data_IF_305890913816
#
_entry.id   IF_305890913816
#
_cell.length_a   1.000
_cell.length_b   1.000
_cell.length_c   1.000
_cell.angle_alpha   90.00
_cell.angle_beta   90.00
_cell.angle_gamma   90.00
#
_symmetry.space_group_name_H-M   'P 1'
#
loop_
_entity.id
_entity.type
_entity.pdbx_description
1 polymer ?
#
# COMPACT_ATOMS: atom_id res chain seq x y z
N UNK A 1 -9.01 -33.84 47.29
CA UNK A 1 -7.40 -33.94 46.37
C UNK A 1 -8.06 -33.41 44.91
N UNK A 2 -8.69 -31.94 44.41
CA UNK A 2 -8.30 -31.52 42.73
C UNK A 2 -6.96 -30.14 43.33
N UNK A 3 -6.18 -30.40 42.60
CA UNK A 3 -5.40 -29.06 42.55
C UNK A 3 -5.74 -28.50 41.25
N UNK A 4 -5.61 -27.25 41.61
CA UNK A 4 -6.15 -26.63 40.80
C UNK A 4 -4.79 -25.70 39.76
N UNK A 5 -4.93 -25.81 38.70
CA UNK A 5 -3.77 -25.24 37.48
C UNK A 5 -4.79 -23.51 37.70
N UNK A 6 -4.02 -22.31 38.33
CA UNK A 6 -4.63 -20.88 37.57
C UNK A 6 -3.62 -20.38 36.71
N UNK A 7 -4.66 -20.66 35.67
CA UNK A 7 -4.01 -19.49 34.42
C UNK A 7 -3.38 -17.99 35.05
N UNK A 8 -2.49 -17.58 35.02
CA UNK A 8 -2.11 -16.33 35.32
C UNK A 8 -2.54 -15.41 34.37
N UNK A 9 -3.42 -14.70 34.53
CA UNK A 9 -4.02 -13.39 33.81
C UNK A 9 -3.61 -12.35 32.87
N UNK A 10 -5.09 -12.07 32.29
CA UNK A 10 -5.34 -11.90 30.84
C UNK A 10 -5.15 -10.33 30.97
N UNK A 11 -4.53 -9.77 32.63
CA UNK A 11 -5.34 -8.39 32.56
C UNK A 11 -3.56 -7.84 32.67
N UNK A 12 -3.20 -7.45 31.58
CA UNK A 12 -1.67 -6.31 31.29
C UNK A 12 -1.67 -5.93 29.83
N UNK A 13 -2.80 -6.06 29.27
CA UNK A 13 -2.41 -5.40 27.61
C UNK A 13 -3.84 -4.72 27.09
N UNK A 14 -4.43 -3.64 28.45
CA UNK A 14 -5.06 -2.20 27.53
C UNK A 14 -4.72 -1.23 28.66
N UNK A 15 -3.60 -0.02 27.83
CA UNK A 15 -3.41 1.10 28.16
C UNK A 15 -2.80 1.03 26.83
N UNK A 16 -3.61 2.92 26.20
CA UNK A 16 -3.46 3.03 25.11
C UNK A 16 -1.88 3.48 24.48
N UNK A 17 -1.63 3.83 23.33
CA UNK A 17 -1.05 4.58 22.27
C UNK A 17 0.32 4.81 22.70
N UNK A 18 0.93 3.60 21.31
CA UNK A 18 2.22 3.89 21.04
C UNK A 18 2.29 2.61 20.35
N UNK A 19 2.74 3.17 19.05
CA UNK A 19 3.53 2.02 17.88
C UNK A 19 4.72 1.43 18.22
N UNK A 20 4.55 1.14 19.26
CA UNK A 20 6.41 1.01 19.87
C UNK A 20 5.59 -0.83 20.27
N UNK A 21 4.57 -1.61 20.39
CA UNK A 21 4.48 -2.80 20.68
C UNK A 21 3.96 -3.36 18.94
N UNK A 22 4.89 -5.03 18.92
CA UNK A 22 4.35 -6.05 18.10
C UNK A 22 2.82 -6.72 18.39
N UNK A 23 2.54 -7.04 17.56
CA UNK A 23 1.75 -7.88 18.17
C UNK A 23 1.34 -8.58 18.94
N UNK A 24 0.13 -9.54 20.02
CA UNK A 24 0.62 -10.44 20.89
C UNK A 24 1.45 -11.84 20.48
N UNK A 25 1.10 -12.37 18.86
CA UNK A 25 1.97 -13.17 18.11
C UNK A 25 3.09 -13.13 17.86
N UNK A 26 3.41 -11.71 17.52
CA UNK A 26 4.76 -11.00 17.27
C UNK A 26 5.63 -11.23 18.11
N UNK A 27 4.95 -10.77 19.56
CA UNK A 27 6.19 -10.73 20.71
C UNK A 27 6.31 -11.93 20.99
N UNK A 28 5.45 -12.96 21.03
CA UNK A 28 6.03 -14.55 20.72
C UNK A 28 7.08 -14.72 19.55
N UNK A 29 7.05 -14.17 18.32
CA UNK A 29 8.09 -14.70 17.36
C UNK A 29 9.29 -14.44 17.78
N UNK A 30 9.38 -12.87 18.26
CA UNK A 30 10.33 -11.96 18.63
C UNK A 30 11.08 -12.75 19.94
N UNK A 31 10.29 -13.32 21.13
CA UNK A 31 10.86 -14.51 21.96
C UNK A 31 11.44 -15.28 21.70
N UNK A 32 11.13 -15.96 20.79
CA UNK A 32 11.56 -17.41 20.10
C UNK A 32 12.97 -16.90 19.15
N UNK A 33 13.25 -16.02 18.16
CA UNK A 33 14.40 -15.39 17.79
C UNK A 33 15.36 -14.49 18.99
N UNK A 34 15.11 -14.28 19.75
CA UNK A 34 15.87 -13.31 20.51
C UNK A 34 16.31 -14.57 21.74
N UNK A 35 15.94 -15.63 22.13
CA UNK A 35 16.38 -16.92 22.54
C UNK A 35 16.89 -17.86 21.89
N UNK A 36 16.30 -18.28 20.56
CA UNK A 36 17.27 -18.85 19.75
C UNK A 36 19.10 -18.65 19.33
N UNK A 37 19.03 -17.25 19.18
CA UNK A 37 19.98 -16.28 18.69
C UNK A 37 20.85 -15.70 19.90
N UNK A 38 20.44 -15.86 21.03
CA UNK A 38 21.02 -15.70 22.54
C UNK A 38 21.79 -17.12 23.07
N UNK A 39 21.15 -18.55 22.29
CA UNK A 39 21.56 -19.66 23.04
C UNK A 39 22.69 -20.05 21.93
N UNK A 40 22.41 -19.62 20.70
CA UNK A 40 23.40 -19.31 19.69
C UNK A 40 24.82 -19.15 19.82
N UNK A 41 24.56 -17.93 20.13
CA UNK A 41 25.93 -17.15 20.20
C UNK A 41 26.41 -17.06 21.62
N UNK A 42 25.99 -18.28 22.74
CA UNK A 42 26.52 -18.24 23.85
C UNK A 42 27.72 -19.14 23.72
N UNK A 43 27.58 -20.15 22.52
CA UNK A 43 28.33 -20.94 22.52
C UNK A 43 29.86 -20.68 22.06
N UNK A 44 30.00 -18.98 21.61
CA UNK A 44 31.29 -18.36 21.46
C UNK A 44 31.37 -17.41 22.46
N UNK A 45 32.81 -17.43 23.09
CA UNK A 45 33.68 -16.40 23.33
C UNK A 45 33.10 -14.90 23.21
N UNK A 46 32.90 -14.07 24.27
CA UNK A 46 32.52 -12.65 23.50
C UNK A 46 34.29 -11.77 23.60
N UNK A 47 35.36 -12.69 23.64
CA UNK A 47 36.53 -11.71 23.56
C UNK A 47 37.39 -12.27 22.80
N UNK A 48 37.17 -13.78 22.07
CA UNK A 48 38.11 -14.76 21.13
C UNK A 48 37.27 -14.92 19.56
N UNK A 49 38.82 -14.29 18.54
CA UNK A 49 38.58 -14.37 17.49
C UNK A 49 39.04 -15.51 17.02
N UNK A 50 39.25 -16.55 17.56
CA UNK A 50 39.80 -18.25 18.00
C UNK A 50 38.48 -18.92 17.09
N UNK A 51 38.29 -19.42 15.98
CA UNK A 51 37.08 -20.13 15.55
C UNK A 51 36.75 -21.55 16.47
N UNK A 52 36.83 -21.57 17.46
CA UNK A 52 36.90 -22.57 18.51
C UNK A 52 35.42 -22.35 19.37
N UNK A 53 34.80 -23.02 19.32
CA UNK A 53 33.06 -23.18 19.79
C UNK A 53 33.41 -23.92 21.09
N UNK A 54 32.57 -23.24 22.31
CA UNK A 54 32.75 -23.85 23.60
C UNK A 54 32.38 -25.00 23.76
N UNK A 55 30.97 -25.35 22.52
CA UNK A 55 30.51 -26.92 22.45
C UNK A 55 30.36 -27.52 21.46
N UNK A 56 30.40 -28.87 21.17
CA UNK A 56 30.36 -29.69 20.11
C UNK A 56 29.74 -29.08 18.97
N UNK A 57 29.88 -29.01 17.70
CA UNK A 57 29.38 -28.96 16.17
C UNK A 57 28.07 -29.32 16.37
N UNK A 58 28.34 -30.72 16.71
CA UNK A 58 27.14 -31.56 16.34
C UNK A 58 25.74 -30.77 17.35
N UNK A 59 25.93 -30.42 18.81
CA UNK A 59 25.27 -29.93 19.46
C UNK A 59 24.27 -28.15 18.97
N UNK A 60 25.37 -27.93 18.06
CA UNK A 60 25.12 -26.47 17.44
C UNK A 60 24.13 -27.00 16.20
N UNK A 61 23.99 -27.79 15.72
CA UNK A 61 23.29 -28.16 14.16
C UNK A 61 21.50 -28.08 14.55
N UNK A 62 21.02 -29.00 15.88
CA UNK A 62 19.69 -28.86 15.87
C UNK A 62 19.33 -27.10 16.35
N UNK A 63 20.31 -26.31 16.60
CA UNK A 63 19.66 -24.90 17.11
C UNK A 63 19.68 -24.52 15.59
N UNK A 64 21.01 -24.10 14.87
CA UNK A 64 20.25 -23.56 13.33
C UNK A 64 19.26 -24.35 12.78
N UNK A 65 19.02 -25.79 12.67
CA UNK A 65 17.89 -26.19 12.48
C UNK A 65 16.65 -25.77 12.67
N UNK A 66 16.53 -25.13 14.18
CA UNK A 66 15.29 -24.36 14.76
C UNK A 66 15.15 -23.30 14.61
N UNK A 67 16.52 -22.36 14.50
CA UNK A 67 15.99 -21.40 13.92
C UNK A 67 15.73 -21.14 12.15
N UNK A 68 16.38 -21.84 11.79
CA UNK A 68 15.78 -21.65 10.13
C UNK A 68 14.32 -22.23 9.68
N UNK A 69 14.08 -22.92 10.66
CA UNK A 69 12.11 -23.19 10.47
C UNK A 69 11.93 -22.54 10.94
N UNK A 70 12.10 -21.48 12.16
CA UNK A 70 11.14 -20.75 13.06
C UNK A 70 11.23 -19.72 11.35
N UNK A 71 12.20 -19.03 10.95
CA UNK A 71 12.31 -17.94 10.16
C UNK A 71 11.20 -18.59 9.12
N UNK A 72 11.63 -20.02 8.65
CA UNK A 72 10.52 -20.22 8.05
C UNK A 72 9.09 -20.17 8.06
N UNK A 73 8.77 -20.71 9.08
CA UNK A 73 7.34 -20.68 9.69
C UNK A 73 6.80 -19.75 10.09
N UNK A 74 7.60 -18.18 10.35
CA UNK A 74 7.52 -16.34 10.42
C UNK A 74 7.05 -15.94 9.33
N UNK A 75 7.47 -16.44 8.47
CA UNK A 75 7.83 -15.65 7.03
C UNK A 75 6.28 -16.56 6.44
N UNK A 76 5.94 -17.49 6.61
CA UNK A 76 4.56 -18.34 6.42
C UNK A 76 3.01 -17.93 6.87
N UNK A 77 3.41 -17.13 8.20
CA UNK A 77 2.13 -16.51 9.16
C UNK A 77 2.46 -15.53 8.58
N UNK A 78 3.13 -14.69 8.70
CA UNK A 78 2.99 -12.89 8.14
C UNK A 78 2.28 -12.94 6.49
N UNK A 79 2.84 -14.13 5.64
CA UNK A 79 1.76 -13.93 4.77
C UNK A 79 0.66 -14.09 3.98
N UNK A 80 0.01 -15.10 5.33
CA UNK A 80 -1.49 -15.84 5.00
C UNK A 80 -2.46 -14.56 6.28
N UNK A 81 -1.92 -14.12 7.38
CA UNK A 81 -2.15 -12.88 8.39
C UNK A 81 -2.52 -11.81 7.43
N UNK A 82 -1.45 -11.18 6.65
CA UNK A 82 -1.47 -10.02 6.22
C UNK A 82 -2.72 -10.34 5.29
N UNK A 83 -2.65 -11.39 4.35
CA UNK A 83 -3.97 -11.63 3.07
C UNK A 83 -5.01 -11.58 4.09
N UNK A 84 -5.24 -12.53 5.27
CA UNK A 84 -6.50 -12.27 5.65
C UNK A 84 -6.98 -10.61 6.21
N UNK A 85 -6.10 -10.27 6.66
CA UNK A 85 -6.25 -8.90 7.14
C UNK A 85 -6.09 -7.72 6.07
N UNK A 86 -6.05 -7.85 5.33
CA UNK A 86 -6.27 -7.29 3.98
C UNK A 86 -7.91 -7.26 3.56
N UNK A 87 -7.92 -8.51 3.59
CA UNK A 87 -9.50 -9.19 2.96
C UNK A 87 -10.58 -8.36 3.73
N UNK A 88 -10.39 -8.50 5.23
CA UNK A 88 -10.93 -7.85 5.79
C UNK A 88 -10.79 -6.06 6.03
N UNK A 89 -10.07 -6.05 5.61
CA UNK A 89 -9.51 -4.02 5.44
C UNK A 89 -9.10 -3.84 7.01
N UNK A 90 -8.34 -4.80 7.98
CA UNK A 90 -8.07 -4.54 9.38
C UNK A 90 -6.60 -3.88 9.02
N UNK A 91 -6.52 -2.48 8.26
CA UNK A 91 -5.32 -1.77 8.54
C UNK A 91 -4.28 -1.53 9.39
N UNK A 92 -4.94 -1.50 10.64
CA UNK A 92 -4.33 -0.80 11.69
C UNK A 92 -3.19 -2.76 12.03
N UNK A 93 -3.96 -3.52 12.16
CA UNK A 93 -3.43 -4.88 12.04
C UNK A 93 -2.36 -5.31 11.72
N UNK A 94 -2.78 -4.87 9.95
CA UNK A 94 -2.18 -5.53 8.80
C UNK A 94 -0.58 -4.47 8.52
N UNK A 95 -0.54 -2.88 8.77
CA UNK A 95 0.55 -2.30 9.15
C UNK A 95 1.34 -2.54 10.30
N UNK A 96 0.67 -3.10 11.99
CA UNK A 96 1.58 -3.77 12.88
C UNK A 96 2.45 -4.33 12.77
N UNK A 97 1.55 -5.87 11.82
CA UNK A 97 2.78 -7.11 11.55
C UNK A 97 3.72 -6.38 10.29
N UNK A 98 3.52 -5.84 9.61
CA UNK A 98 4.46 -5.55 8.38
C UNK A 98 5.97 -4.59 8.84
N UNK A 99 5.29 -3.62 9.85
CA UNK A 99 6.19 -2.43 10.47
C UNK A 99 6.76 -2.52 11.71
N UNK A 100 5.91 -3.22 12.80
CA UNK A 100 6.73 -3.58 14.13
C UNK A 100 7.23 -5.10 14.10
N UNK A 101 6.16 -6.09 13.64
CA UNK A 101 6.61 -7.62 14.19
C UNK A 101 7.76 -7.91 13.56
N UNK A 102 7.54 -8.20 11.87
CA UNK A 102 8.51 -8.58 10.94
C UNK A 102 10.22 -7.37 11.23
N UNK A 103 9.92 -6.17 11.74
CA UNK A 103 10.80 -5.35 11.63
C UNK A 103 11.59 -5.89 13.18
N UNK A 104 10.87 -6.04 14.30
CA UNK A 104 11.87 -6.38 15.30
C UNK A 104 11.73 -8.00 15.59
N UNK A 105 11.20 -8.52 14.73
CA UNK A 105 12.25 -9.97 14.29
C UNK A 105 13.66 -9.99 13.96
N UNK A 106 13.05 -8.73 12.15
CA UNK A 106 14.62 -9.21 11.95
C UNK A 106 15.99 -8.81 12.89
N UNK A 107 15.23 -7.34 13.54
CA UNK A 107 16.19 -7.10 14.39
C UNK A 107 16.87 -7.54 15.68
N UNK A 108 16.41 -8.90 15.51
CA UNK A 108 16.93 -9.92 16.36
C UNK A 108 18.40 -10.86 15.91
N UNK A 109 18.19 -10.77 14.62
CA UNK A 109 18.79 -11.36 13.71
C UNK A 109 20.21 -10.37 13.48
N UNK A 110 20.48 -8.75 13.99
CA UNK A 110 21.62 -8.24 14.15
C UNK A 110 23.04 -8.43 14.87
N UNK A 111 22.51 -9.40 16.05
CA UNK A 111 23.28 -9.70 16.83
C UNK A 111 23.26 -11.10 16.62
N UNK A 112 23.50 -11.70 15.35
CA UNK A 112 23.37 -13.27 15.12
C UNK A 112 24.87 -13.51 14.78
N UNK A 113 25.27 -14.01 15.78
CA UNK A 113 27.16 -14.48 15.72
C UNK A 113 26.99 -15.62 14.74
N UNK A 114 27.77 -15.62 13.73
CA UNK A 114 27.59 -17.07 13.15
C UNK A 114 29.53 -17.45 12.30
N UNK A 115 30.65 -17.21 13.42
CA UNK A 115 31.70 -17.58 13.03
C UNK A 115 32.05 -18.91 11.88
N UNK A 116 33.02 -18.78 10.85
CA UNK A 116 33.14 -20.20 10.22
C UNK A 116 34.31 -20.80 10.99
N UNK A 117 33.73 -22.39 11.03
CA UNK A 117 34.92 -23.06 11.49
C UNK A 117 35.55 -24.14 11.01
N UNK A 118 37.22 -24.31 10.96
CA UNK A 118 37.29 -25.16 10.43
C UNK A 118 37.68 -26.70 11.34
N UNK A 119 37.48 -27.66 10.65
CA UNK A 119 37.51 -29.07 10.65
C UNK A 119 39.05 -29.86 10.12
N UNK A 120 39.42 -30.54 11.40
CA UNK A 120 40.73 -31.46 11.14
C UNK A 120 39.98 -32.44 10.16
N UNK A 121 40.56 -32.57 9.19
CA UNK A 121 40.58 -33.34 8.10
C UNK A 121 40.89 -34.93 8.32
N UNK A 122 41.23 -35.58 9.49
CA UNK A 122 41.46 -36.48 9.91
C UNK A 122 40.26 -36.83 10.57
N UNK A 123 39.06 -36.23 11.12
CA UNK A 123 37.96 -36.56 11.94
C UNK A 123 36.85 -36.19 10.80
N UNK A 124 36.10 -37.23 10.47
CA UNK A 124 35.57 -37.27 9.19
C UNK A 124 34.14 -37.12 10.04
N UNK A 125 34.22 -37.05 11.35
CA UNK A 125 32.73 -36.89 12.17
C UNK A 125 32.37 -34.94 12.18
N UNK A 126 33.81 -34.69 12.50
CA UNK A 126 33.93 -32.94 12.45
C UNK A 126 33.49 -32.61 10.98
N UNK A 127 34.00 -33.07 10.26
CA UNK A 127 34.13 -32.63 8.57
C UNK A 127 32.59 -32.86 8.37
N UNK A 128 31.97 -33.42 8.26
CA UNK A 128 30.35 -34.07 8.62
C UNK A 128 29.63 -32.84 8.78
N UNK A 129 29.61 -32.71 10.04
CA UNK A 129 29.47 -31.36 11.38
C UNK A 129 29.35 -30.43 10.50
N UNK A 130 30.47 -29.70 10.39
CA UNK A 130 31.20 -28.13 10.20
C UNK A 130 30.47 -28.24 8.44
N UNK A 131 30.33 -28.80 7.46
CA UNK A 131 30.06 -28.59 6.27
C UNK A 131 28.35 -28.54 6.50
N UNK A 132 28.03 -29.80 7.43
CA UNK A 132 26.33 -29.68 7.62
C UNK A 132 25.80 -27.88 8.26
N UNK A 133 26.56 -27.94 9.29
CA UNK A 133 26.45 -26.24 9.69
C UNK A 133 26.24 -25.35 8.82
N UNK A 134 27.69 -25.45 7.93
CA UNK A 134 27.91 -23.92 6.78
C UNK A 134 27.03 -24.01 6.15
N UNK A 135 26.01 -25.19 5.24
CA UNK A 135 25.15 -25.72 4.85
C UNK A 135 23.62 -25.00 5.71
N UNK A 136 23.48 -24.86 6.82
CA UNK A 136 22.69 -24.61 7.43
C UNK A 136 22.63 -23.25 7.62
N UNK A 137 23.78 -22.33 8.03
CA UNK A 137 23.96 -20.69 8.07
C UNK A 137 23.44 -20.34 6.67
N UNK A 138 24.00 -20.76 5.43
CA UNK A 138 23.86 -20.36 4.49
C UNK A 138 21.79 -20.33 3.94
N UNK A 139 21.36 -21.16 4.59
CA UNK A 139 19.82 -21.56 4.86
C UNK A 139 19.03 -20.64 5.28
N UNK A 140 19.45 -20.63 6.26
CA UNK A 140 19.08 -19.30 7.53
C UNK A 140 19.21 -18.19 6.86
N UNK A 141 20.15 -17.71 6.19
CA UNK A 141 20.48 -16.41 5.81
C UNK A 141 19.47 -16.16 4.14
N UNK A 142 19.09 -17.44 3.93
CA UNK A 142 18.44 -17.36 2.31
C UNK A 142 16.75 -16.99 3.06
N UNK A 143 16.57 -17.61 3.96
CA UNK A 143 15.51 -17.43 4.74
C UNK A 143 14.98 -16.11 5.24
N UNK A 144 16.10 -15.42 5.64
CA UNK A 144 16.16 -14.24 6.36
C UNK A 144 16.12 -13.17 5.17
N UNK A 145 16.48 -13.21 3.86
CA UNK A 145 16.35 -12.76 3.29
C UNK A 145 14.93 -12.57 2.41
N UNK A 146 14.34 -13.99 2.55
CA UNK A 146 13.11 -14.04 2.31
C UNK A 146 11.81 -13.36 2.98
N UNK A 147 12.24 -13.40 4.09
CA UNK A 147 11.68 -12.91 4.92
C UNK A 147 11.12 -11.32 4.88
N UNK A 148 12.38 -10.28 4.86
CA UNK A 148 12.61 -9.56 4.09
C UNK A 148 11.44 -8.87 3.20
N UNK A 149 11.72 -9.79 2.16
CA UNK A 149 10.90 -9.77 1.05
C UNK A 149 9.57 -10.21 0.73
N UNK A 150 8.82 -10.50 2.20
CA UNK A 150 7.57 -10.82 2.59
C UNK A 150 7.14 -9.75 2.03
N UNK A 151 7.32 -8.43 3.10
CA UNK A 151 7.11 -7.19 3.26
C UNK A 151 6.80 -6.60 1.99
N UNK A 152 7.39 -6.95 0.62
CA UNK A 152 6.84 -6.45 -0.52
C UNK A 152 6.11 -7.49 -0.88
N UNK A 153 5.99 -8.57 -0.81
CA UNK A 153 4.58 -9.67 -0.75
C UNK A 153 3.40 -9.23 -0.91
N UNK A 154 3.64 -8.68 0.58
CA UNK A 154 2.35 -8.24 1.72
C UNK A 154 1.59 -6.98 0.58
N UNK A 155 2.63 -6.10 -0.04
CA UNK A 155 2.21 -4.37 -0.20
C UNK A 155 1.50 -5.28 -1.61
N UNK A 156 2.15 -6.23 -2.64
CA UNK A 156 1.26 -6.62 -3.73
C UNK A 156 0.09 -6.82 -3.02
N UNK A 157 0.03 -7.83 -2.08
CA UNK A 157 -1.60 -8.40 -1.84
C UNK A 157 -2.46 -6.94 -1.01
N UNK A 158 -1.73 -6.03 -1.00
CA UNK A 158 -2.57 -4.54 -0.37
C UNK A 158 -2.69 -3.90 -1.36
N UNK A 159 -2.08 -3.64 -2.59
CA UNK A 159 -2.49 -3.42 -3.77
C UNK A 159 -4.20 -3.87 -4.26
N UNK A 160 -4.04 -5.00 -4.57
CA UNK A 160 -4.88 -6.15 -5.20
C UNK A 160 -5.93 -5.94 -4.31
N UNK A 161 -5.94 -5.73 -3.54
CA UNK A 161 -7.25 -5.92 -2.41
C UNK A 161 -7.62 -4.78 -2.40
N UNK A 162 -7.03 -3.45 -2.38
CA UNK A 162 -7.28 -1.92 -2.25
C UNK A 162 -8.11 -1.62 -3.55
N UNK A 163 -7.22 -2.53 -4.54
CA UNK A 163 -8.26 -1.75 -6.24
C UNK A 163 -9.88 -2.42 -5.97
N UNK A 164 -9.92 -4.00 -5.49
CA UNK A 164 -11.02 -4.12 -4.97
C UNK A 164 -12.08 -4.06 -4.26
N UNK A 165 -11.90 -3.28 -2.86
CA UNK A 165 -12.42 -2.96 -2.00
C UNK A 165 -12.87 -1.72 -2.83
N UNK A 166 -12.17 -0.63 -3.64
CA UNK A 166 -12.16 0.74 -3.98
C UNK A 166 -13.63 0.32 -5.69
N UNK A 167 -13.04 -0.25 -5.98
CA UNK A 167 -14.48 -1.18 -6.81
C UNK A 167 -15.54 -1.09 -6.70
N UNK A 168 -15.94 -2.46 -5.52
CA UNK A 168 -16.69 -2.28 -3.99
C UNK A 168 -17.27 -1.12 -4.07
N UNK A 169 -16.83 -0.45 -3.17
CA UNK A 169 -17.14 1.10 -2.93
C UNK A 169 -17.68 2.04 -3.66
N UNK A 170 -17.34 2.05 -4.93
CA UNK A 170 -17.58 3.08 -6.25
C UNK A 170 -18.96 2.46 -6.70
N UNK A 171 -19.38 1.01 -6.67
CA UNK A 171 -20.53 0.39 -6.74
C UNK A 171 -21.71 0.22 -5.71
N UNK A 172 -20.90 0.87 -4.73
CA UNK A 172 -21.91 0.97 -3.43
C UNK A 172 -22.26 2.66 -3.89
N UNK A 173 -22.06 3.85 -3.61
CA UNK A 173 -22.09 4.88 -3.12
C UNK A 173 -22.07 6.35 -4.49
N UNK A 174 -21.39 5.59 -5.63
CA UNK A 174 -21.09 6.29 -6.80
C UNK A 174 -22.93 7.20 -7.40
N UNK A 175 -22.96 7.90 -7.71
CA UNK A 175 -24.27 8.72 -8.42
C UNK A 175 -24.81 8.02 -9.74
N UNK A 176 -25.76 7.68 -9.52
CA UNK A 176 -26.03 6.83 -11.16
C UNK A 176 -25.83 8.00 -12.07
N UNK A 177 -26.10 7.35 -13.47
CA UNK A 177 -25.59 7.83 -14.68
C UNK A 177 -26.28 9.37 -15.20
N UNK A 178 -27.70 8.96 -14.48
CA UNK A 178 -28.69 10.27 -14.65
C UNK A 178 -28.35 11.48 -13.45
N UNK A 179 -27.83 11.43 -12.55
CA UNK A 179 -26.66 12.37 -11.73
C UNK A 179 -25.57 13.34 -12.83
N UNK A 180 -25.22 12.58 -13.55
CA UNK A 180 -24.21 12.85 -14.11
C UNK A 180 -24.52 13.90 -15.24
N UNK A 181 -25.82 13.61 -15.86
CA UNK A 181 -26.33 13.98 -17.02
C UNK A 181 -27.10 15.02 -16.79
N UNK A 182 -27.08 16.10 -15.03
CA UNK A 182 -28.21 17.08 -15.15
C UNK A 182 -28.02 18.37 -15.75
N UNK A 183 -28.71 19.75 -15.89
CA UNK A 183 -28.25 20.45 -16.87
C UNK A 183 -27.82 21.75 -15.23
N UNK A 184 -27.86 21.33 -13.99
CA UNK A 184 -27.27 22.23 -12.88
C UNK A 184 -27.06 21.64 -11.90
N UNK A 185 -25.74 21.80 -10.97
CA UNK A 185 -25.59 21.57 -9.53
C UNK A 185 -25.23 22.30 -9.06
N UNK A 186 -25.48 22.48 -7.77
CA UNK A 186 -25.21 23.30 -6.74
C UNK A 186 -23.46 22.87 -6.49
N UNK A 187 -22.88 23.69 -6.89
CA UNK A 187 -21.18 23.61 -6.89
C UNK A 187 -20.78 23.99 -5.74
N UNK A 188 -21.43 24.97 -5.05
CA UNK A 188 -21.03 24.74 -3.24
C UNK A 188 -21.21 23.77 -2.27
N UNK A 189 -21.51 23.12 -2.81
CA UNK A 189 -21.76 21.57 -1.64
C UNK A 189 -20.86 20.88 -2.40
N UNK A 190 -20.03 19.66 -1.59
CA UNK A 190 -19.60 18.71 -1.66
C UNK A 190 -20.24 17.18 -1.63
N UNK A 191 -19.67 16.59 -2.81
CA UNK A 191 -20.67 15.47 -3.10
C UNK A 191 -20.07 14.63 -1.85
N UNK A 192 -21.11 13.60 -1.12
CA UNK A 192 -20.87 12.98 -0.14
C UNK A 192 -20.05 11.55 -0.49
N UNK A 193 -20.25 10.62 -1.41
CA UNK A 193 -19.65 9.95 -1.57
C UNK A 193 -17.89 9.97 -1.67
N UNK A 194 -17.50 11.25 -2.16
CA UNK A 194 -15.89 11.58 -1.72
C UNK A 194 -15.74 11.47 -0.70
N UNK A 195 -16.18 11.95 0.01
CA UNK A 195 -15.46 11.83 1.63
C UNK A 195 -15.91 10.34 2.23
N UNK A 196 -17.33 9.96 2.36
CA UNK A 196 -17.47 8.25 2.63
C UNK A 196 -15.99 7.34 1.57
N UNK A 197 -15.89 7.51 0.16
CA UNK A 197 -15.17 6.15 -0.20
C UNK A 197 -13.44 6.95 0.58
N UNK A 198 -13.16 7.68 0.98
CA UNK A 198 -11.71 8.27 1.95
C UNK A 198 -11.94 7.93 3.25
N UNK A 199 -12.58 8.18 3.79
CA UNK A 199 -13.27 7.70 5.12
C UNK A 199 -13.04 6.20 5.39
N UNK A 200 -14.12 4.81 4.17
CA UNK A 200 -13.89 3.80 4.46
C UNK A 200 -12.23 3.53 3.75
N UNK A 201 -11.66 3.76 2.63
CA UNK A 201 -10.89 3.14 2.46
C UNK A 201 -9.28 4.04 2.67
N UNK A 202 -9.37 4.99 2.63
CA UNK A 202 -7.41 5.55 2.44
C UNK A 202 -7.75 6.45 4.15
N UNK A 203 -8.59 6.55 5.24
CA UNK A 203 -8.46 7.05 6.62
C UNK A 203 -7.90 6.22 7.25
N UNK A 204 -8.50 4.56 7.17
CA UNK A 204 -7.82 3.27 8.26
C UNK A 204 -6.50 3.65 7.98
N UNK A 205 -5.94 3.19 6.69
CA UNK A 205 -4.92 3.42 6.04
C UNK A 205 -3.59 4.44 6.50
N UNK A 206 -4.11 5.65 6.67
CA UNK A 206 -3.33 6.91 7.25
C UNK A 206 -3.43 6.64 8.88
N UNK A 207 -4.65 6.21 9.93
CA UNK A 207 -4.24 6.02 10.93
C UNK A 207 -3.47 4.98 10.73
N UNK A 208 -2.91 3.95 10.52
CA UNK A 208 -2.37 2.74 10.26
C UNK A 208 -0.83 2.58 10.22
N UNK A 209 -0.32 3.34 9.59
CA UNK A 209 0.79 3.68 8.76
C UNK A 209 1.41 5.14 8.37
N UNK A 210 2.42 5.33 8.86
CA UNK A 210 3.16 6.62 8.42
C UNK A 210 4.12 6.40 7.14
N UNK A 211 3.92 5.43 6.70
CA UNK A 211 4.79 5.05 5.58
C UNK A 211 4.09 6.14 3.80
N UNK A 212 5.18 7.68 3.68
CA UNK A 212 4.60 8.05 2.59
C UNK A 212 4.16 7.31 1.52
N UNK A 213 5.01 6.52 1.12
CA UNK A 213 5.16 5.84 -0.12
C UNK A 213 4.03 4.63 -0.13
N UNK A 214 3.84 3.77 0.90
CA UNK A 214 1.97 3.10 1.07
C UNK A 214 1.21 3.90 0.56
N UNK A 215 1.05 5.13 1.66
CA UNK A 215 0.14 6.51 1.59
C UNK A 215 -0.35 7.00 -0.43
N UNK A 216 1.31 7.37 -0.98
CA UNK A 216 0.53 7.25 -2.28
C UNK A 216 0.47 6.32 -3.05
N UNK A 217 0.79 5.21 -2.91
CA UNK A 217 0.35 3.94 -3.94
C UNK A 217 -1.30 4.10 -3.30
N UNK A 218 -1.56 4.19 -2.15
CA UNK A 218 -2.97 3.38 -1.80
C UNK A 218 -3.89 4.57 -2.52
N UNK A 219 -3.71 5.92 -2.56
CA UNK A 219 -4.24 7.16 -3.34
C UNK A 219 -4.56 7.00 -4.70
N UNK A 220 -3.58 6.84 -5.44
CA UNK A 220 -2.70 6.02 -6.68
C UNK A 220 -3.89 5.20 -7.21
N UNK A 221 -4.17 4.02 -6.48
CA UNK A 221 -5.12 2.77 -6.78
C UNK A 221 -6.54 3.23 -6.25
N UNK A 222 -7.20 3.79 -5.85
CA UNK A 222 -8.27 4.73 -5.14
C UNK A 222 -8.65 5.56 -6.45
N UNK A 223 -8.39 6.20 -6.80
CA UNK A 223 -7.78 7.23 -7.61
C UNK A 223 -8.43 6.54 -9.58
N UNK A 224 -7.18 5.81 -9.57
CA UNK A 224 -7.16 4.98 -10.80
C UNK A 224 -8.49 4.38 -10.43
N UNK A 225 -8.98 3.07 -9.89
CA UNK A 225 -10.32 2.92 -9.43
C UNK A 225 -11.60 3.44 -9.63
N UNK A 226 -11.63 4.43 -9.19
CA UNK A 226 -12.13 5.75 -10.22
C UNK A 226 -12.42 5.90 -11.50
N UNK A 227 -11.50 6.27 -12.13
CA UNK A 227 -11.55 6.45 -13.29
C UNK A 227 -11.85 4.84 -13.90
N UNK A 228 -11.58 3.71 -13.54
CA UNK A 228 -12.26 2.68 -13.88
C UNK A 228 -13.43 2.15 -14.02
N UNK A 229 -14.18 2.65 -12.86
CA UNK A 229 -15.55 2.50 -12.67
C UNK A 229 -15.96 3.55 -13.38
N UNK A 230 -15.76 4.73 -13.92
CA UNK A 230 -16.42 5.14 -14.76
C UNK A 230 -16.57 4.96 -16.13
N UNK A 231 -15.01 4.54 -16.30
CA UNK A 231 -15.23 3.61 -17.92
C UNK A 231 -15.57 2.55 -17.80
N UNK A 232 -15.92 1.78 -16.78
CA UNK A 232 -16.78 0.55 -17.14
C UNK A 232 -18.11 0.29 -17.37
N UNK A 233 -18.74 1.56 -16.27
CA UNK A 233 -19.95 1.76 -16.59
C UNK A 233 -20.26 2.54 -17.42
N UNK A 234 -19.46 2.94 -18.00
CA UNK A 234 -19.68 3.89 -19.49
C UNK A 234 -20.68 5.19 -19.37
N UNK A 235 -20.46 5.84 -18.08
CA UNK A 235 -20.86 7.00 -17.51
C UNK A 235 -20.76 8.29 -18.39
N UNK A 236 -22.10 8.52 -18.77
CA UNK A 236 -21.55 10.14 -19.72
C UNK A 236 -21.97 11.20 -18.91
N UNK A 237 -21.37 12.77 -19.24
CA UNK A 237 -21.38 13.37 -18.98
C UNK A 237 -21.88 14.68 -19.14
N UNK A 238 -23.04 15.67 -18.77
CA UNK A 238 -23.21 16.56 -19.26
C UNK A 238 -22.12 17.74 -19.25
N UNK A 239 -22.49 19.34 -19.45
CA UNK A 239 -21.28 20.18 -19.47
C UNK A 239 -21.04 20.09 -18.07
N UNK A 240 -21.72 20.67 -17.12
CA UNK A 240 -22.25 20.61 -15.44
C UNK A 240 -21.39 19.19 -14.76
N UNK A 241 -22.13 18.11 -15.14
CA UNK A 241 -21.70 17.01 -14.95
C UNK A 241 -19.99 17.24 -14.83
N UNK A 242 -19.42 16.98 -15.72
CA UNK A 242 -17.75 17.01 -16.17
C UNK A 242 -17.70 18.65 -15.01
N UNK A 243 -17.83 19.95 -15.43
CA UNK A 243 -17.65 20.90 -14.02
C UNK A 243 -18.10 20.15 -12.64
N UNK A 244 -18.81 19.11 -12.09
CA UNK A 244 -19.17 18.58 -10.92
C UNK A 244 -17.96 17.65 -10.63
N UNK A 245 -18.23 16.53 -11.51
CA UNK A 245 -16.51 15.55 -10.95
C UNK A 245 -15.34 16.29 -11.24
N UNK A 246 -15.37 17.44 -11.25
CA UNK A 246 -13.59 18.18 -11.41
C UNK A 246 -13.73 18.74 -10.24
N UNK A 247 -14.66 19.76 -10.03
CA UNK A 247 -14.73 19.86 -8.37
C UNK A 247 -14.67 18.15 -7.41
N UNK A 248 -15.25 17.16 -8.10
CA UNK A 248 -15.07 16.11 -6.94
C UNK A 248 -13.67 15.64 -6.55
N UNK A 249 -12.97 15.88 -7.70
CA UNK A 249 -11.56 15.64 -7.84
C UNK A 249 -10.82 16.49 -7.25
N UNK A 250 -10.95 17.48 -7.19
CA UNK A 250 -10.34 18.83 -5.94
C UNK A 250 -10.90 19.02 -4.72
N UNK A 251 -11.95 17.95 -4.58
CA UNK A 251 -12.70 17.66 -2.81
C UNK A 251 -11.87 16.78 -2.19
N UNK A 252 -10.88 15.56 -3.22
CA UNK A 252 -9.95 14.93 -2.66
C UNK A 252 -8.80 15.38 -2.12
N UNK A 253 -8.22 16.55 -2.91
CA UNK A 253 -7.35 16.92 -2.28
C UNK A 253 -7.10 18.14 -0.85
N UNK A 254 -8.85 18.90 -1.18
CA UNK A 254 -9.18 19.22 -0.04
C UNK A 254 -9.39 18.46 1.51
N UNK A 255 -9.97 17.35 0.73
CA UNK A 255 -9.79 16.32 1.82
C UNK A 255 -8.62 15.87 2.90
N UNK A 256 -7.53 15.88 2.22
CA UNK A 256 -6.76 15.01 2.34
C UNK A 256 -5.82 16.74 3.16
N UNK A 257 -5.96 17.75 2.71
CA UNK A 257 -5.30 18.95 3.09
C UNK A 257 -6.20 19.85 4.34
N UNK A 258 -7.35 19.00 4.68
CA UNK A 258 -7.89 18.80 6.26
C UNK A 258 -7.98 17.85 6.57
N UNK A 259 -7.07 16.58 6.67
CA UNK A 259 -6.99 15.31 7.48
C UNK A 259 -5.79 15.62 8.53
N UNK A 260 -6.18 15.83 9.58
CA UNK A 260 -5.54 16.01 11.04
C UNK A 260 -4.31 15.04 11.52
N UNK A 261 -4.74 13.69 10.92
CA UNK A 261 -3.87 12.65 11.28
C UNK A 261 -2.67 12.43 10.22
N UNK A 262 -2.85 13.54 9.34
CA UNK A 262 -1.17 13.86 8.65
C UNK A 262 -0.59 14.51 9.09
N UNK A 263 0.68 14.79 8.61
CA UNK A 263 2.29 15.53 9.17
C UNK A 263 2.13 16.47 8.30
N UNK A 264 2.77 17.75 8.39
CA UNK A 264 2.86 18.84 6.90
C UNK A 264 3.50 18.13 5.45
N UNK A 265 4.26 17.20 6.01
CA UNK A 265 5.86 16.90 5.07
C UNK A 265 4.63 15.77 4.16
N UNK A 266 4.03 14.88 4.83
CA UNK A 266 2.82 13.78 4.34
C UNK A 266 1.99 14.88 3.68
N UNK A 267 1.24 16.20 3.81
CA UNK A 267 0.13 16.73 3.24
C UNK A 267 0.43 17.14 1.75
N UNK A 268 1.67 17.80 1.63
CA UNK A 268 2.54 18.27 0.79
C UNK A 268 2.72 17.47 0.05
N UNK A 269 3.50 16.32 0.03
CA UNK A 269 3.44 15.26 -0.66
C UNK A 269 2.40 14.60 -1.41
N UNK A 270 0.93 14.46 -0.55
CA UNK A 270 0.05 13.70 -1.06
C UNK A 270 -1.02 14.43 -1.62
N UNK A 271 -0.71 16.07 -1.44
CA UNK A 271 -2.15 16.35 -1.89
C UNK A 271 -1.24 17.26 -3.55
N UNK A 272 0.16 17.04 -3.76
CA UNK A 272 0.41 17.10 -5.44
C UNK A 272 0.68 16.29 -5.75
N UNK A 273 0.17 15.03 -5.39
CA UNK A 273 0.37 13.44 -6.53
C UNK A 273 0.06 13.44 -7.85
N UNK A 274 1.02 12.82 -8.46
CA UNK A 274 0.67 13.04 -10.02
C UNK A 274 -0.81 12.47 -10.26
N UNK A 275 -1.35 11.56 -9.23
CA UNK A 275 -2.96 10.76 -10.13
C UNK A 275 -3.91 12.12 -9.85
N UNK A 276 -3.51 12.63 -8.73
CA UNK A 276 -4.59 13.96 -8.35
C UNK A 276 -4.72 14.75 -10.13
N UNK A 277 -3.16 15.26 -10.45
CA UNK A 277 -3.22 16.13 -11.79
C UNK A 277 -3.60 14.98 -12.94
N UNK A 278 -3.87 13.74 -13.09
CA UNK A 278 -4.52 12.93 -13.84
C UNK A 278 -5.54 12.99 -13.77
N UNK A 279 -6.13 12.50 -12.81
CA UNK A 279 -7.79 13.41 -12.58
C UNK A 279 -8.36 14.37 -12.92
N UNK A 280 -7.85 15.47 -12.76
CA UNK A 280 -8.11 17.09 -12.97
C UNK A 280 -7.78 17.00 -14.60
N UNK A 281 -6.89 16.36 -15.10
CA UNK A 281 -6.50 16.59 -16.45
C UNK A 281 -8.31 15.54 -17.13
N UNK A 282 -8.56 14.57 -16.64
CA UNK A 282 -9.76 13.61 -17.52
C UNK A 282 -10.90 14.69 -17.37
N UNK A 283 -11.32 15.40 -16.18
CA UNK A 283 -11.96 16.20 -15.77
C UNK A 283 -12.39 17.55 -17.04
N UNK A 284 -11.08 17.97 -16.90
CA UNK A 284 -11.07 18.78 -18.40
C UNK A 284 -11.38 18.00 -20.04
N UNK A 285 -10.73 17.31 -19.68
CA UNK A 285 -11.00 16.26 -21.45
C UNK A 285 -12.37 16.66 -21.78
N UNK A 286 -12.95 16.05 -20.40
CA UNK A 286 -14.52 16.19 -20.68
C UNK A 286 -15.20 17.30 -20.81
N UNK A 287 -14.72 18.29 -20.50
CA UNK A 287 -15.23 19.75 -20.72
C UNK A 287 -14.96 20.10 -22.06
N UNK A 288 -14.15 19.51 -23.30
CA UNK A 288 -14.15 19.96 -24.41
C UNK A 288 -15.32 19.01 -25.33
N UNK A 289 -15.30 19.34 -26.60
CA UNK A 289 -15.90 18.68 -27.61
C UNK A 289 -15.42 17.48 -27.86
N UNK A 290 -16.71 16.55 -28.10
CA UNK A 290 -15.74 15.13 -28.59
C UNK A 290 -14.99 14.94 -29.93
N UNK A 291 -15.72 15.96 -30.79
CA UNK A 291 -14.66 16.68 -32.24
C UNK A 291 -13.24 17.51 -31.82
N UNK A 292 -12.91 17.90 -30.73
CA UNK A 292 -12.03 18.69 -30.18
C UNK A 292 -10.33 18.01 -30.81
N UNK A 293 -9.60 17.51 -31.76
CA UNK A 293 -8.87 17.10 -31.53
C UNK A 293 -7.89 17.60 -30.74
N UNK A 294 -7.25 16.95 -29.63
CA UNK A 294 -6.21 17.23 -29.04
C UNK A 294 -4.60 17.01 -29.34
N UNK A 295 -4.22 17.72 -29.80
CA UNK A 295 -2.59 17.80 -30.49
C UNK A 295 -1.75 17.90 -29.25
N UNK A 296 -1.16 16.90 -29.58
CA UNK A 296 0.14 16.25 -28.62
C UNK A 296 1.23 16.85 -29.21
N UNK A 297 1.29 17.69 -30.29
CA UNK A 297 2.69 18.23 -30.53
C UNK A 297 2.49 19.81 -30.48
N UNK A 298 2.45 20.57 -29.20
CA UNK A 298 3.54 21.23 -28.91
C UNK A 298 4.68 21.06 -27.96
N UNK A 299 5.39 20.35 -28.31
CA UNK A 299 6.62 19.96 -27.44
C UNK A 299 6.95 21.83 -26.83
N UNK A 300 7.10 21.98 -25.45
CA UNK A 300 7.32 23.06 -24.49
C UNK A 300 8.17 24.00 -25.20
N UNK A 301 7.99 24.94 -25.65
CA UNK A 301 9.16 25.99 -25.83
C UNK A 301 9.69 26.62 -24.75
N UNK A 302 10.87 26.44 -24.58
CA UNK A 302 11.78 26.71 -23.53
C UNK A 302 12.22 28.02 -23.42
N UNK A 303 11.38 29.33 -23.14
CA UNK A 303 11.54 30.71 -23.73
C UNK A 303 12.36 30.77 -22.07
N UNK A 304 13.77 31.11 -22.67
CA UNK A 304 14.59 31.44 -21.73
C UNK A 304 14.49 33.34 -21.32
N UNK A 305 13.71 33.14 -20.13
CA UNK A 305 13.61 34.11 -19.24
C UNK A 305 14.33 34.11 -18.04
N UNK A 306 15.53 35.48 -18.25
CA UNK A 306 16.45 36.07 -17.06
C UNK A 306 16.06 35.30 -15.32
N UNK A 307 17.01 34.63 -15.20
CA UNK A 307 16.93 34.34 -13.07
C UNK A 307 16.98 35.33 -13.00
N UNK A 308 15.67 36.17 -11.92
CA UNK A 308 16.35 36.89 -10.66
C UNK A 308 14.82 36.36 -10.42
N UNK A 309 14.49 35.71 -9.24
CA UNK A 309 13.65 35.84 -7.94
C UNK A 309 12.79 34.58 -7.70
N UNK A 310 13.51 34.31 -6.32
CA UNK A 310 13.25 33.30 -4.99
C UNK A 310 11.71 32.97 -5.84
N UNK A 311 11.95 31.66 -5.87
CA UNK A 311 10.22 31.11 -6.29
C UNK A 311 9.93 29.69 -6.00
N UNK A 312 8.88 29.09 -5.13
CA UNK A 312 8.47 28.42 -4.78
C UNK A 312 8.54 26.83 -5.66
N UNK A 313 8.43 26.11 -4.67
CA UNK A 313 8.44 24.42 -5.48
C UNK A 313 7.39 24.45 -6.82
N UNK A 314 8.54 25.00 -8.35
CA UNK A 314 7.42 24.88 -9.45
C UNK A 314 6.78 23.33 -9.66
N UNK A 315 5.44 23.79 -9.63
CA UNK A 315 4.45 22.99 -10.53
C UNK A 315 4.69 22.26 -11.94
N UNK A 316 5.05 21.15 -11.70
CA UNK A 316 5.60 20.68 -13.42
C UNK A 316 4.51 21.46 -14.56
N UNK A 317 5.21 22.57 -15.75
CA UNK A 317 5.14 23.39 -16.43
C UNK A 317 3.59 22.36 -17.62
N UNK A 318 3.89 21.10 -17.19
CA UNK A 318 2.69 20.82 -18.01
C UNK A 318 1.33 20.49 -17.91
N UNK A 319 0.40 20.59 -18.82
CA UNK A 319 -1.13 20.80 -18.53
C UNK A 319 -1.60 19.68 -18.50
N UNK A 320 -2.21 19.56 -17.22
CA UNK A 320 -2.93 18.29 -16.60
C UNK A 320 -3.55 17.30 -17.55
N UNK A 321 -3.71 17.66 -18.53
CA UNK A 321 -4.08 16.36 -19.75
C UNK A 321 -3.11 15.39 -20.21
N UNK A 322 -2.03 16.38 -20.28
CA UNK A 322 -1.18 15.42 -20.83
C UNK A 322 -0.52 14.13 -19.71
N UNK A 323 -1.08 14.29 -18.44
CA UNK A 323 -1.04 13.14 -17.49
C UNK A 323 -2.05 11.88 -17.65
N UNK A 324 -3.24 11.91 -18.81
CA UNK A 324 -4.62 11.08 -19.13
C UNK A 324 -4.02 10.28 -20.18
N UNK A 325 -3.87 9.16 -20.35
CA UNK A 325 -3.97 8.32 -21.22
C UNK A 325 -5.09 7.94 -22.05
N UNK A 326 -5.16 7.60 -23.16
CA UNK A 326 -6.41 7.06 -23.63
C UNK A 326 -7.79 8.45 -24.19
N UNK A 327 -7.02 9.69 -24.00
CA UNK A 327 -7.89 11.31 -23.91
C UNK A 327 -9.38 10.80 -24.57
N UNK A 328 -8.87 9.91 -26.11
CA UNK A 328 -10.35 10.07 -26.89
C UNK A 328 -11.61 9.44 -26.36
N UNK A 329 -10.81 8.27 -25.57
CA UNK A 329 -12.20 7.37 -25.08
C UNK A 329 -12.68 8.12 -24.05
N UNK A 330 -11.97 9.44 -23.15
CA UNK A 330 -12.85 10.20 -22.13
C UNK A 330 -13.51 11.02 -23.41
N UNK A 331 -13.27 11.74 -23.89
CA UNK A 331 -14.10 12.84 -24.91
C UNK A 331 -15.38 11.29 -25.73
N UNK A 332 -15.47 10.38 -25.68
CA UNK A 332 -16.75 10.08 -26.01
C UNK A 332 -17.50 9.53 -24.93
N UNK A 333 -16.91 9.93 -23.86
CA UNK A 333 -18.01 9.60 -22.41
C UNK A 333 -18.66 11.31 -22.46
N UNK A 334 -18.68 12.19 -23.24
CA UNK A 334 -19.08 13.42 -23.13
C UNK A 334 -21.27 12.94 -23.59
N UNK A 335 -21.95 13.10 -22.90
CA UNK A 335 -22.97 13.39 -23.42
C UNK A 335 -23.60 14.21 -24.99
N UNK A 336 -23.66 13.43 -25.66
CA UNK A 336 -24.36 14.53 -27.18
C UNK A 336 -25.01 15.18 -26.37
N UNK A 337 -25.71 16.70 -26.80
CA UNK A 337 -26.71 17.03 -27.15
C UNK A 337 -27.70 16.42 -27.41
N UNK A 338 -28.92 16.02 -26.90
CA UNK A 338 -29.39 15.85 -27.63
C UNK A 338 -30.10 16.35 -28.69
N UNK A 339 -29.64 15.95 -30.21
CA UNK A 339 -30.34 16.77 -31.52
C UNK A 339 -32.05 15.98 -31.17
N UNK A 340 -32.89 16.80 -30.76
CA UNK A 340 -34.37 16.27 -30.63
C UNK A 340 -34.49 16.15 -32.34
N UNK A 341 -33.95 14.65 -31.83
CA UNK A 341 -35.11 13.99 -33.77
C UNK A 341 -36.84 14.10 -33.33
N UNK A 342 -36.98 14.94 -33.61
CA UNK A 342 -38.15 14.68 -34.24
C UNK A 342 -38.80 13.64 -34.74
N UNK A 343 -39.30 12.77 -34.55
CA UNK A 343 -39.91 11.70 -34.92
C UNK A 343 -41.35 12.53 -35.94
N UNK A 344 -41.30 12.50 -36.84
CA UNK A 344 -42.77 12.66 -37.74
C UNK A 344 -43.46 12.06 -36.68
N UNK A 345 -44.83 12.11 -36.31
CA UNK A 345 -45.56 11.93 -35.80
C UNK A 345 -46.54 11.53 -37.82
N UNK A 346 -46.60 10.45 -37.58
CA UNK A 346 -47.33 9.56 -38.88
C UNK A 346 -48.79 9.45 -38.38
N UNK A 347 -49.65 11.22 -38.61
CA UNK A 347 -51.49 10.60 -38.74
C UNK A 347 -51.53 10.66 -40.21
N UNK A 348 -52.45 9.41 -39.89
CA UNK A 348 -53.73 9.57 -41.76
C UNK A 348 -52.84 8.67 -42.18
N UNK A 349 -53.82 7.97 -43.08
CA UNK A 349 -55.13 7.98 -43.16
C UNK A 349 -55.87 6.85 -43.36
N UNK A 350 -57.02 6.62 -42.51
CA UNK A 350 -58.44 5.20 -42.70
C UNK A 350 -58.76 5.80 -44.23
N UNK A 351 -58.76 5.20 -45.42
CA UNK A 351 -59.90 4.50 -46.28
C UNK A 351 -59.55 3.56 -47.03
#
# INVERSE_FOLDING_TARGET
MRSGVRFLSQNLFHKNGSVQFGTPTGTVWISIFNNLINLSNSYFHNADISNSSLVPVAEQIPILHRIDHSVHSMRLWVKEEAKQLCNEWKMNRFFQILESDVKLCLNAFLNFKLPKLTADLTDILMLVCVALRTKLICEINVNIDKLKKTTDECVQVLSDVCRLVSMANFTLCFPSASYWQKNTFDNEKSSEYVGYILDQIYLPCIKATKDVVILKLILKIICEAWLDFIYQRHIRFSVNGAVRLLNDFDDVREWILSCPLLEQHHLDKLSNHEVLRMCKGVGKILLRKPEDVISITQTPKYDKKTADSEAAPQETQLPSEMFVSNQKHWLQLRANKSTFFFFPLCCGDTN
#
